data_IF_232933680194
#
_entry.id   IF_232933680194
#
_cell.length_a   1.000
_cell.length_b   1.000
_cell.length_c   1.000
_cell.angle_alpha   90.00
_cell.angle_beta   90.00
_cell.angle_gamma   90.00
#
_symmetry.space_group_name_H-M   'P 1'
#
loop_
_entity.id
_entity.type
_entity.pdbx_description
1 polymer ?
#
# COMPACT_ATOMS: atom_id res chain seq x y z
N UNK A 1 -6.10 -1.14 -6.05
CA UNK A 1 -5.92 -0.36 -7.94
C UNK A 1 -4.51 -1.01 -8.20
N UNK A 2 -4.33 -0.64 -9.28
CA UNK A 2 -3.16 -0.78 -10.34
C UNK A 2 -3.23 0.37 -11.17
N UNK A 3 -2.01 1.22 -11.01
CA UNK A 3 -2.46 1.87 -12.34
C UNK A 3 -1.38 2.49 -13.56
N UNK A 4 -1.84 2.43 -14.69
CA UNK A 4 -0.82 2.21 -15.82
C UNK A 4 -0.67 3.85 -16.35
N UNK A 5 0.39 4.02 -16.31
CA UNK A 5 1.06 5.22 -16.96
C UNK A 5 1.51 4.93 -18.43
N UNK A 6 0.54 5.66 -19.50
CA UNK A 6 0.83 5.51 -20.84
C UNK A 6 2.07 6.64 -20.80
N UNK A 7 3.12 6.62 -21.34
CA UNK A 7 4.16 7.54 -21.65
C UNK A 7 5.41 6.18 -22.61
N UNK A 8 6.20 7.67 -23.24
CA UNK A 8 7.03 7.04 -23.59
C UNK A 8 7.80 5.58 -22.97
N UNK A 9 8.12 5.50 -22.02
CA UNK A 9 8.33 4.26 -20.97
C UNK A 9 7.24 4.24 -20.15
N UNK A 10 6.18 2.71 -20.77
CA UNK A 10 4.97 2.87 -19.99
C UNK A 10 5.47 2.10 -18.42
N UNK A 11 4.87 2.75 -17.84
CA UNK A 11 4.92 2.17 -16.52
C UNK A 11 3.74 1.67 -15.58
N UNK A 12 3.67 0.62 -14.52
CA UNK A 12 2.85 0.58 -13.48
C UNK A 12 3.17 0.80 -12.36
N UNK A 13 2.40 1.41 -11.46
CA UNK A 13 2.25 1.66 -10.08
C UNK A 13 1.25 0.43 -9.28
N UNK A 14 2.39 -0.12 -8.15
CA UNK A 14 2.03 -1.23 -7.63
C UNK A 14 1.29 -2.17 -8.67
N UNK A 15 1.28 -3.84 -8.18
CA UNK A 15 0.96 -4.86 -8.80
C UNK A 15 -0.54 -5.63 -8.67
N UNK A 16 -0.95 -4.98 -7.58
CA UNK A 16 -2.05 -5.85 -6.59
C UNK A 16 -1.53 -7.14 -6.02
N UNK A 17 -2.36 -8.02 -5.43
CA UNK A 17 -2.32 -8.83 -4.82
C UNK A 17 -1.91 -10.42 -5.56
N UNK A 18 -1.63 -10.38 -7.06
CA UNK A 18 -1.28 -11.43 -7.85
C UNK A 18 -2.56 -12.32 -8.34
N UNK A 19 -3.34 -12.52 -7.15
CA UNK A 19 -4.39 -13.51 -7.67
C UNK A 19 -5.03 -12.99 -9.23
N UNK A 20 -5.56 -11.63 -9.59
CA UNK A 20 -6.08 -10.90 -10.33
C UNK A 20 -4.94 -10.26 -11.34
N UNK A 21 -3.82 -11.20 -11.34
CA UNK A 21 -2.72 -10.57 -12.27
C UNK A 21 -2.88 -10.70 -14.09
N UNK A 22 -4.37 -11.35 -14.22
CA UNK A 22 -4.48 -11.44 -15.69
C UNK A 22 -5.03 -10.29 -15.95
N UNK A 23 -5.75 -9.36 -15.10
CA UNK A 23 -7.02 -8.61 -15.28
C UNK A 23 -5.63 -7.31 -15.42
N UNK A 24 -4.86 -7.39 -14.69
CA UNK A 24 -3.56 -6.19 -14.78
C UNK A 24 -2.99 -6.14 -16.48
N UNK A 25 -3.13 -7.67 -16.65
CA UNK A 25 -2.36 -7.64 -18.10
C UNK A 25 -3.64 -7.22 -19.19
N UNK A 26 -4.69 -7.39 -19.28
CA UNK A 26 -5.62 -7.34 -19.60
C UNK A 26 -5.66 -6.18 -19.80
N UNK A 27 -5.75 -4.96 -18.89
CA UNK A 27 -5.86 -3.76 -18.89
C UNK A 27 -4.57 -3.03 -19.80
N UNK A 28 -3.31 -3.85 -19.77
CA UNK A 28 -2.34 -2.80 -20.00
C UNK A 28 -2.77 -3.22 -21.88
N UNK A 29 -2.89 -4.42 -22.14
CA UNK A 29 -2.73 -4.53 -23.60
C UNK A 29 -4.66 -3.63 -23.97
N UNK A 30 -5.18 -3.49 -23.37
CA UNK A 30 -6.79 -2.35 -23.86
C UNK A 30 -6.19 -0.91 -23.69
N UNK A 31 -4.86 -0.56 -23.31
CA UNK A 31 -4.11 1.18 -23.78
C UNK A 31 -3.38 0.45 -24.69
N UNK A 32 -3.00 -0.22 -24.88
CA UNK A 32 -1.87 -0.31 -26.39
C UNK A 32 -0.76 -0.88 -26.12
N UNK A 33 -0.34 -1.26 -24.44
CA UNK A 33 0.97 -2.05 -23.94
C UNK A 33 1.29 -3.36 -24.01
N UNK A 34 2.28 -3.73 -25.02
CA UNK A 34 2.48 -5.29 -25.52
C UNK A 34 3.54 -5.55 -24.55
N UNK A 35 3.37 -7.15 -24.66
CA UNK A 35 4.39 -7.50 -23.79
C UNK A 35 6.05 -7.38 -23.64
N UNK A 36 6.47 -6.36 -25.02
CA UNK A 36 7.41 -5.58 -25.39
C UNK A 36 7.73 -4.33 -24.63
N UNK A 37 6.19 -3.59 -24.60
CA UNK A 37 6.59 -2.51 -24.30
C UNK A 37 6.35 -1.79 -23.44
N UNK A 38 6.22 -2.22 -22.02
CA UNK A 38 5.90 -2.13 -20.54
C UNK A 38 7.73 -1.72 -20.05
N UNK A 39 7.90 -0.88 -19.27
CA UNK A 39 9.32 -0.73 -18.95
C UNK A 39 9.72 -0.21 -17.43
N UNK A 40 8.48 -0.14 -16.89
CA UNK A 40 8.77 0.22 -15.66
C UNK A 40 7.47 -0.31 -14.59
N UNK A 41 7.88 -1.36 -13.55
CA UNK A 41 6.91 -1.66 -11.90
C UNK A 41 7.48 -0.88 -11.31
N UNK A 42 6.67 -0.16 -10.57
CA UNK A 42 7.32 0.89 -9.73
C UNK A 42 6.09 0.50 -8.36
N UNK A 43 7.13 -0.52 -7.28
CA UNK A 43 6.38 -0.71 -6.26
C UNK A 43 6.30 0.48 -5.34
N UNK A 44 4.88 0.73 -4.58
CA UNK A 44 5.01 1.82 -3.48
C UNK A 44 5.63 1.27 -1.93
N UNK A 45 5.39 -0.11 -1.84
CA UNK A 45 6.03 -1.03 -0.97
C UNK A 45 5.51 -2.21 -1.50
N UNK A 46 6.40 -3.53 -0.11
CA UNK A 46 6.70 -4.88 -0.71
C UNK A 46 5.36 -5.65 0.02
N UNK A 47 4.47 -5.13 0.69
CA UNK A 47 3.01 -5.52 1.22
C UNK A 47 2.62 -6.48 0.06
N UNK A 48 2.34 -8.17 0.10
CA UNK A 48 1.84 -8.50 -0.93
C UNK A 48 0.51 -8.02 -1.95
N UNK A 49 -0.45 -7.26 -0.99
CA UNK A 49 -1.82 -7.20 -2.13
C UNK A 49 -0.98 -5.21 -2.78
N UNK A 50 0.44 -5.18 -2.93
CA UNK A 50 1.16 -4.28 -3.49
C UNK A 50 1.86 -5.05 -4.82
N UNK A 51 2.64 -5.36 -4.07
CA UNK A 51 4.22 -6.00 -4.93
C UNK A 51 3.19 -7.75 -5.65
N UNK A 52 2.51 -8.42 -4.89
CA UNK A 52 2.00 -10.12 -5.00
C UNK A 52 2.11 -10.71 -6.44
N UNK A 53 1.87 -9.39 -7.38
CA UNK A 53 2.13 -9.73 -9.01
C UNK A 53 3.20 -9.27 -9.53
N UNK A 54 4.16 -8.40 -9.05
CA UNK A 54 5.31 -7.98 -9.36
C UNK A 54 6.33 -9.13 -10.20
N UNK A 55 6.45 -10.33 -9.17
CA UNK A 55 7.17 -11.39 -10.45
C UNK A 55 6.61 -11.76 -11.75
N UNK A 56 5.34 -11.85 -11.45
CA UNK A 56 4.46 -12.58 -12.71
C UNK A 56 4.93 -11.40 -13.62
N UNK A 57 4.64 -9.67 -13.59
CA UNK A 57 4.92 -8.58 -14.62
C UNK A 57 6.20 -8.91 -14.84
N UNK A 58 7.04 -9.21 -14.29
CA UNK A 58 8.35 -9.06 -14.24
C UNK A 58 9.12 -10.28 -15.49
N UNK A 59 8.24 -11.01 -14.78
CA UNK A 59 8.21 -12.64 -16.41
C UNK A 59 7.62 -12.24 -17.91
N UNK A 60 6.52 -11.86 -17.59
CA UNK A 60 5.84 -11.83 -18.94
C UNK A 60 6.26 -9.89 -19.77
N UNK A 61 6.54 -9.39 -19.20
CA UNK A 61 6.84 -8.24 -19.53
C UNK A 61 8.65 -7.85 -19.96
N UNK A 62 9.55 -8.46 -20.67
CA UNK A 62 10.58 -9.14 -20.20
C UNK A 62 11.67 -7.60 -20.56
N UNK A 63 10.97 -6.68 -20.81
CA UNK A 63 11.69 -5.10 -20.91
C UNK A 63 11.36 -4.55 -19.31
N UNK A 64 10.29 -4.84 -18.67
CA UNK A 64 10.15 -3.83 -17.53
C UNK A 64 10.98 -4.33 -16.41
N UNK A 65 11.67 -3.15 -15.77
CA UNK A 65 12.56 -3.24 -14.43
C UNK A 65 11.62 -3.12 -13.33
N UNK A 66 11.76 -4.06 -12.14
CA UNK A 66 10.60 -3.57 -11.07
C UNK A 66 11.81 -2.70 -9.90
N UNK A 67 11.34 -1.53 -9.71
CA UNK A 67 11.59 -0.46 -8.63
C UNK A 67 11.21 -1.17 -7.46
N UNK A 68 12.03 -0.56 -6.53
CA UNK A 68 12.18 -1.20 -5.42
C UNK A 68 12.85 -0.24 -4.19
N UNK A 69 12.24 -0.22 -2.97
CA UNK A 69 12.88 0.35 -2.01
C UNK A 69 13.99 -0.67 -1.34
N UNK A 70 15.19 -0.61 -0.93
CA UNK A 70 16.35 -1.64 -0.92
C UNK A 70 16.18 -2.16 0.02
N UNK A 71 15.27 -2.20 1.32
CA UNK A 71 14.47 -3.02 2.16
C UNK A 71 13.59 -3.69 1.77
N UNK A 72 13.18 -3.84 0.52
CA UNK A 72 12.39 -5.01 -0.66
C UNK A 72 12.63 -5.85 -1.36
N UNK A 73 14.49 -5.42 -1.68
CA UNK A 73 15.23 -6.35 -2.67
C UNK A 73 15.49 -7.65 -2.60
N UNK A 74 15.59 -8.29 -1.08
CA UNK A 74 15.96 -9.24 -1.30
C UNK A 74 14.53 -10.42 -0.84
N UNK A 75 13.30 -9.42 -0.78
CA UNK A 75 12.23 -10.06 -0.66
C UNK A 75 12.05 -10.22 -2.04
N UNK A 76 12.18 -9.46 -2.77
CA UNK A 76 11.53 -9.55 -4.40
C UNK A 76 12.40 -10.63 -5.14
N UNK A 77 13.78 -10.75 -4.76
CA UNK A 77 14.39 -12.09 -5.12
C UNK A 77 14.13 -13.49 -4.64
N UNK A 78 14.02 -13.30 -3.67
CA UNK A 78 13.29 -14.58 -2.64
C UNK A 78 12.12 -14.45 -1.84
N UNK A 79 10.70 -14.15 -2.46
CA UNK A 79 9.98 -13.98 -1.12
C UNK A 79 9.19 -15.17 -0.50
N UNK A 80 10.00 -16.06 -0.35
CA UNK A 80 9.86 -17.06 0.98
C UNK A 80 9.28 -16.59 2.39
N UNK A 81 10.42 -15.34 2.79
CA UNK A 81 9.93 -14.92 3.88
C UNK A 81 9.10 -14.05 3.93
N UNK A 82 8.70 -13.39 2.98
CA UNK A 82 7.47 -12.56 2.71
C UNK A 82 6.34 -12.85 2.76
N UNK A 83 6.55 -13.86 2.22
CA UNK A 83 5.03 -15.06 1.91
C UNK A 83 5.33 -15.70 3.56
N UNK A 84 6.13 -16.35 4.25
CA UNK A 84 5.51 -16.76 5.92
C UNK A 84 5.36 -15.94 6.64
N UNK A 85 6.19 -14.71 6.77
CA UNK A 85 5.60 -13.38 7.21
C UNK A 85 3.70 -12.81 7.29
N UNK A 86 3.64 -12.75 5.49
CA UNK A 86 2.21 -12.40 5.12
C UNK A 86 0.98 -13.25 5.69
N UNK A 87 1.34 -14.82 5.54
CA UNK A 87 0.55 -15.92 5.73
C UNK A 87 0.60 -15.57 7.64
N UNK A 88 1.49 -15.54 8.48
CA UNK A 88 1.10 -15.34 9.96
C UNK A 88 0.33 -14.04 10.53
N UNK A 89 0.57 -12.89 9.49
CA UNK A 89 -0.32 -11.54 9.58
C UNK A 89 -1.62 -12.07 9.11
N UNK A 90 -2.15 -12.19 7.77
CA UNK A 90 -3.05 -12.16 7.24
C UNK A 90 -4.10 -13.36 7.43
N UNK A 91 -3.73 -14.15 8.19
CA UNK A 91 -4.11 -15.77 8.38
C UNK A 91 -5.18 -16.21 7.52
N UNK A 92 -6.26 -16.47 7.82
CA UNK A 92 -7.21 -17.06 6.69
C UNK A 92 -7.28 -16.36 5.45
N UNK A 93 -7.18 -14.89 5.28
CA UNK A 93 -7.25 -13.82 4.43
C UNK A 93 -6.42 -14.72 2.83
N UNK A 94 -5.50 -15.36 3.78
CA UNK A 94 -3.96 -16.17 2.53
C UNK A 94 -4.85 -16.88 1.33
N UNK A 95 -6.25 -17.17 1.75
CA UNK A 95 -6.97 -17.52 0.78
C UNK A 95 -7.24 -16.79 -0.76
N UNK A 96 -6.91 -15.74 -0.77
CA UNK A 96 -7.51 -14.94 -1.98
C UNK A 96 -5.97 -14.03 -2.25
N UNK A 97 -4.77 -14.81 -1.73
CA UNK A 97 -3.67 -14.53 -1.99
C UNK A 97 -2.96 -15.69 -3.26
N UNK A 98 -2.26 -15.10 -4.02
CA UNK A 98 -1.39 -16.37 -4.69
C UNK A 98 0.44 -16.14 -4.20
N UNK A 99 0.90 -17.83 -4.20
CA UNK A 99 2.14 -17.15 -4.23
C UNK A 99 2.89 -16.40 -4.86
N UNK A 100 3.68 -15.58 -4.81
CA UNK A 100 4.48 -14.72 -5.71
C UNK A 100 5.55 -14.70 -6.32
N UNK A 101 5.64 -15.27 -7.40
CA UNK A 101 7.22 -14.92 -8.01
C UNK A 101 8.08 -14.34 -7.92
N UNK A 102 9.55 -14.97 -7.88
CA UNK A 102 10.60 -14.34 -7.78
C UNK A 102 10.65 -13.22 -8.55
N UNK A 103 11.23 -12.23 -8.38
CA UNK A 103 11.93 -10.97 -9.19
C UNK A 103 13.13 -11.17 -9.87
N UNK A 104 13.50 -11.36 -11.20
CA UNK A 104 15.17 -11.64 -11.65
C UNK A 104 16.22 -10.14 -10.50
N UNK A 105 17.05 -10.97 -10.73
CA UNK A 105 18.01 -9.34 -9.16
C UNK A 105 18.40 -8.39 -10.25
N UNK A 106 18.85 -9.05 -11.18
CA UNK A 106 18.76 -7.67 -12.69
C UNK A 106 17.74 -7.26 -13.02
N UNK A 107 16.48 -7.70 -12.61
CA UNK A 107 15.74 -6.45 -13.27
C UNK A 107 15.28 -5.86 -11.89
N UNK A 108 15.94 -5.76 -11.02
CA UNK A 108 15.79 -4.71 -9.79
C UNK A 108 16.17 -3.63 -9.62
N UNK A 109 15.54 -2.47 -9.51
CA UNK A 109 15.98 -1.12 -9.52
C UNK A 109 15.64 -0.54 -8.12
N UNK A 110 16.96 -0.23 -7.20
CA UNK A 110 16.77 0.31 -6.11
C UNK A 110 16.31 1.62 -5.89
N UNK A 111 15.16 2.17 -5.74
CA UNK A 111 15.17 3.66 -5.28
C UNK A 111 14.47 4.10 -4.03
N UNK A 112 15.14 5.04 -3.48
CA UNK A 112 14.51 5.30 -1.98
C UNK A 112 14.30 7.29 -2.36
N UNK A 113 13.68 7.88 -0.92
CA UNK A 113 13.15 9.17 -1.13
C UNK A 113 14.29 10.23 -1.23
N UNK A 114 13.59 10.81 -2.71
CA UNK A 114 14.95 11.88 -3.61
C UNK A 114 14.71 11.67 -4.78
N UNK A 115 14.80 10.30 -4.93
CA UNK A 115 15.22 10.04 -6.49
C UNK A 115 14.27 10.11 -7.30
N UNK A 116 14.39 9.53 -9.02
CA UNK A 116 13.09 9.29 -9.94
C UNK A 116 12.96 8.81 -10.50
N UNK A 117 12.44 8.62 -11.25
CA UNK A 117 11.62 7.31 -12.27
C UNK A 117 11.36 8.01 -13.51
N UNK A 118 12.41 7.95 -14.65
CA UNK A 118 12.21 8.69 -15.99
C UNK A 118 10.94 7.83 -16.64
N UNK A 119 9.99 8.37 -17.49
CA UNK A 119 9.15 7.41 -17.58
C UNK A 119 8.96 8.57 -19.55
N UNK A 120 10.39 9.32 -19.36
CA UNK A 120 10.38 9.89 -21.22
C UNK A 120 10.19 10.89 -21.36
N UNK A 121 8.45 11.59 -21.45
CA UNK A 121 8.56 12.94 -21.17
C UNK A 121 8.34 13.88 -20.11
N UNK A 122 8.45 12.50 -19.21
CA UNK A 122 8.03 13.32 -17.33
C UNK A 122 8.31 11.94 -16.26
N UNK A 123 9.11 12.48 -15.47
CA UNK A 123 9.69 11.92 -14.10
C UNK A 123 8.28 11.75 -13.08
N UNK A 124 8.51 10.22 -12.48
CA UNK A 124 8.10 10.40 -11.18
C UNK A 124 8.85 10.83 -9.99
N UNK A 125 8.67 11.02 -9.12
CA UNK A 125 9.54 11.83 -7.73
C UNK A 125 9.06 11.20 -6.89
N UNK A 126 10.13 10.23 -6.22
CA UNK A 126 10.04 9.61 -4.89
C UNK A 126 10.30 9.54 -4.25
N UNK A 127 9.12 9.66 -2.66
CA UNK A 127 9.26 10.57 -1.27
C UNK A 127 9.22 9.11 -0.35
N UNK A 128 9.96 9.21 0.59
CA UNK A 128 9.66 8.64 1.66
C UNK A 128 8.84 8.91 2.43
N UNK A 129 8.12 7.59 2.63
CA UNK A 129 6.58 7.27 3.43
C UNK A 129 6.71 6.28 4.77
N UNK A 130 7.54 5.96 5.82
CA UNK A 130 7.98 4.88 6.29
C UNK A 130 6.71 4.24 7.14
N UNK A 131 6.21 5.20 7.56
CA UNK A 131 4.87 5.19 8.64
C UNK A 131 4.17 3.87 8.81
N UNK A 132 3.96 3.62 7.49
CA UNK A 132 3.03 2.24 7.10
C UNK A 132 3.64 0.70 7.45
N UNK A 133 4.91 1.10 6.71
CA UNK A 133 6.31 0.11 6.61
C UNK A 133 7.53 0.47 5.86
N UNK A 134 8.53 0.52 6.64
CA UNK A 134 9.68 0.96 6.79
C UNK A 134 10.04 1.45 5.22
N UNK A 135 9.73 0.28 4.17
CA UNK A 135 10.16 0.13 2.71
C UNK A 135 8.90 1.24 1.70
N UNK A 136 8.19 1.80 2.38
CA UNK A 136 6.79 2.88 1.51
C UNK A 136 7.42 3.93 1.34
N UNK A 137 7.35 4.05 -0.26
CA UNK A 137 7.61 4.98 -0.57
C UNK A 137 6.37 5.44 -1.30
N UNK A 138 6.07 7.34 -1.43
CA UNK A 138 4.93 7.62 -2.63
C UNK A 138 5.41 7.95 -3.72
N UNK A 139 4.85 7.99 -4.90
CA UNK A 139 5.12 8.88 -6.26
C UNK A 139 4.71 9.86 -6.19
N UNK A 140 5.02 11.45 -6.86
CA UNK A 140 4.63 12.25 -7.39
C UNK A 140 4.36 12.07 -8.48
N UNK A 141 3.82 12.24 -9.25
CA UNK A 141 3.69 12.71 -10.46
C UNK A 141 3.39 14.36 -10.82
N UNK A 142 4.04 15.29 -11.09
CA UNK A 142 3.69 16.82 -11.51
C UNK A 142 3.40 16.62 -12.41
N UNK A 143 3.21 16.11 -13.61
CA UNK A 143 2.84 16.58 -14.88
C UNK A 143 1.00 16.54 -14.42
N UNK A 144 0.75 15.26 -13.99
CA UNK A 144 -0.94 15.28 -13.66
C UNK A 144 -0.99 15.86 -11.84
N UNK A 145 -0.52 16.84 -11.34
CA UNK A 145 -1.06 17.31 -10.15
C UNK A 145 -1.50 15.88 -9.46
N UNK A 146 -0.31 14.98 -9.41
CA UNK A 146 -1.04 13.73 -8.79
C UNK A 146 0.12 13.14 -7.66
N UNK A 147 -0.59 12.19 -7.15
CA UNK A 147 0.25 11.07 -6.12
C UNK A 147 -0.18 9.95 -5.74
N UNK A 148 0.70 9.01 -5.97
CA UNK A 148 0.54 7.63 -5.61
C UNK A 148 0.87 7.02 -4.42
N UNK A 149 -0.62 7.42 -3.33
CA UNK A 149 0.09 7.56 -1.95
C UNK A 149 0.37 5.98 -0.88
N UNK A 150 0.47 4.88 -1.78
CA UNK A 150 0.41 4.14 -1.02
C UNK A 150 -0.40 3.83 0.37
N UNK A 151 -0.36 3.13 1.23
CA UNK A 151 -0.97 3.17 2.69
C UNK A 151 -0.94 4.43 3.33
N UNK A 152 0.06 5.36 3.20
CA UNK A 152 0.54 6.85 3.95
C UNK A 152 -0.85 7.64 4.21
N UNK A 153 -1.49 7.54 3.42
CA UNK A 153 -3.32 8.32 3.23
C UNK A 153 -4.13 7.39 4.01
N UNK A 154 -4.24 6.05 4.27
CA UNK A 154 -5.08 5.05 5.15
C UNK A 154 -5.99 4.62 3.65
N UNK A 155 -6.88 4.13 3.74
CA UNK A 155 -8.03 3.47 2.78
C UNK A 155 -9.06 4.04 2.36
N UNK A 156 -8.99 5.37 1.17
CA UNK A 156 -10.59 5.46 0.60
C UNK A 156 -12.02 4.89 0.29
N UNK A 157 -13.00 4.76 1.20
CA UNK A 157 -13.90 4.16 0.86
C UNK A 157 -14.92 5.21 0.14
N UNK A 158 -15.03 5.19 -1.63
CA UNK A 158 -15.60 5.88 -2.07
C UNK A 158 -17.08 5.65 -1.60
N UNK A 159 -17.91 4.57 -1.27
CA UNK A 159 -18.90 4.47 -1.55
C UNK A 159 -19.91 4.84 -0.06
N UNK A 160 -18.81 5.13 1.14
CA UNK A 160 -18.77 5.73 2.27
C UNK A 160 -18.37 6.99 2.54
N UNK A 161 -17.71 7.71 1.35
CA UNK A 161 -16.80 9.16 1.45
C UNK A 161 -16.29 9.13 2.61
N UNK A 162 -15.58 8.18 3.20
CA UNK A 162 -14.82 8.22 4.66
C UNK A 162 -13.51 7.43 4.29
N UNK A 163 -12.53 7.71 5.31
CA UNK A 163 -11.16 7.20 4.98
C UNK A 163 -11.26 6.23 6.06
N UNK A 164 -10.45 4.87 6.04
CA UNK A 164 -10.21 4.01 7.17
C UNK A 164 -8.84 3.88 7.51
N UNK A 165 -8.29 3.47 8.52
CA UNK A 165 -6.87 3.17 9.27
C UNK A 165 -6.47 1.90 8.40
N UNK A 166 -5.21 2.28 8.40
CA UNK A 166 -4.43 0.69 8.02
C UNK A 166 -2.96 0.96 8.71
N UNK A 167 -2.57 -0.24 9.73
CA UNK A 167 -2.24 -0.40 10.64
C UNK A 167 -1.18 -1.65 10.84
N UNK A 168 -0.86 -1.90 9.63
CA UNK A 168 -0.29 -3.95 9.46
C UNK A 168 0.96 -3.50 10.62
N UNK A 169 0.96 -5.00 11.72
CA UNK A 169 1.88 -5.68 12.01
C UNK A 169 3.45 -5.69 11.19
N UNK A 170 4.58 -5.64 11.40
CA UNK A 170 5.02 -5.26 13.22
C UNK A 170 5.31 -3.61 13.02
N UNK A 171 5.59 -3.35 11.77
CA UNK A 171 6.21 -1.68 12.02
C UNK A 171 5.69 -0.73 11.33
N UNK A 172 4.18 -0.89 11.83
CA UNK A 172 3.48 0.24 12.16
C UNK A 172 4.18 1.16 13.34
N UNK A 173 3.97 2.83 12.59
CA UNK A 173 4.77 3.56 13.67
C UNK A 173 3.60 5.02 13.77
N UNK A 174 2.55 5.34 14.13
CA UNK A 174 2.29 6.58 14.24
C UNK A 174 2.69 7.81 13.91
N UNK A 175 3.67 8.34 14.87
CA UNK A 175 4.40 9.39 14.86
C UNK A 175 4.77 9.69 13.29
N UNK A 176 5.70 8.05 13.03
CA UNK A 176 6.13 8.45 11.20
C UNK A 176 4.32 8.87 10.28
N UNK A 177 3.46 8.07 10.62
CA UNK A 177 2.04 8.35 9.94
C UNK A 177 1.56 9.60 9.69
N UNK A 178 1.98 10.51 10.61
CA UNK A 178 1.51 11.98 11.13
C UNK A 178 2.15 12.37 10.16
N UNK A 179 3.61 12.50 10.34
CA UNK A 179 4.73 13.05 9.37
C UNK A 179 4.52 12.51 7.91
N UNK A 180 4.88 11.59 7.40
CA UNK A 180 4.00 11.11 6.28
C UNK A 180 3.09 12.03 5.72
N UNK A 181 1.95 12.32 6.38
CA UNK A 181 0.87 13.10 6.13
C UNK A 181 1.44 14.89 5.52
N UNK A 182 2.23 14.92 6.66
CA UNK A 182 3.13 16.39 6.28
C UNK A 182 3.85 16.56 5.17
N UNK A 183 4.06 15.62 5.00
CA UNK A 183 5.35 15.13 3.13
C UNK A 183 3.68 15.11 2.52
N UNK A 184 3.02 14.71 2.00
CA UNK A 184 2.34 14.58 1.61
C UNK A 184 0.86 16.06 1.30
N UNK A 185 1.12 16.30 2.07
CA UNK A 185 0.43 18.55 2.34
C UNK A 185 1.45 18.81 1.66
N UNK A 186 2.87 18.95 1.26
CA UNK A 186 3.95 19.70 0.83
C UNK A 186 3.77 19.54 -0.47
N UNK A 187 3.47 18.29 -1.12
CA UNK A 187 3.49 17.99 -2.25
C UNK A 187 2.00 18.68 -2.78
N UNK A 188 1.13 18.71 -2.17
CA UNK A 188 0.26 20.17 -2.98
C UNK A 188 -0.62 19.22 -4.26
N UNK A 189 -0.58 17.98 -4.02
CA UNK A 189 -1.24 17.33 -5.04
C UNK A 189 -3.09 17.14 -5.62
N UNK A 190 -3.44 17.91 -6.78
CA UNK A 190 -4.77 18.05 -6.84
C UNK A 190 -5.44 16.26 -6.74
N UNK A 191 -4.91 15.17 -7.01
CA UNK A 191 -5.49 13.50 -6.72
C UNK A 191 -4.13 12.83 -5.82
N UNK A 192 -5.39 12.19 -4.75
CA UNK A 192 -4.56 11.01 -3.94
C UNK A 192 -5.06 9.89 -5.34
N UNK A 193 -3.99 9.59 -5.41
CA UNK A 193 -4.30 7.66 -6.14
C UNK A 193 -4.01 7.10 -5.09
N UNK A 194 -5.32 6.46 -4.51
CA UNK A 194 -5.51 5.12 -3.47
C UNK A 194 -4.74 4.07 -4.43
N UNK A 195 -4.20 3.06 -3.32
CA UNK A 195 -3.97 1.20 -4.26
C UNK A 195 -5.63 0.52 -3.97
N UNK A 196 -6.13 1.43 -2.85
CA UNK A 196 -7.54 0.54 -2.24
C UNK A 196 -8.92 1.46 -3.17
N UNK A 197 -9.27 1.01 -3.57
CA UNK A 197 -10.60 1.24 -4.03
C UNK A 197 -10.31 2.46 -5.27
N UNK A 198 -9.50 3.11 -5.98
CA UNK A 198 -9.03 4.07 -6.52
C UNK A 198 -8.29 5.31 -6.27
N UNK A 199 -8.65 6.62 -7.30
CA UNK A 199 -8.14 8.04 -6.67
C UNK A 199 -9.35 8.55 -5.99
N UNK A 200 -9.01 10.20 -5.71
CA UNK A 200 -9.60 10.61 -4.70
C UNK A 200 -8.77 11.99 -5.25
N UNK A 201 -10.28 12.60 -6.46
CA UNK A 201 -10.12 14.28 -6.70
C UNK A 201 -10.25 15.21 -5.38
N UNK A 202 -9.01 15.54 -4.70
CA UNK A 202 -8.93 16.45 -4.29
C UNK A 202 -8.84 17.91 -3.75
N UNK A 203 -7.99 18.52 -4.40
CA UNK A 203 -8.37 19.84 -4.77
C UNK A 203 -7.57 20.61 -3.61
N UNK A 204 -8.58 21.62 -3.52
CA UNK A 204 -8.46 22.52 -2.50
C UNK A 204 -9.63 21.97 -1.13
N UNK A 205 -9.05 20.83 -0.65
CA UNK A 205 -9.83 19.93 0.19
C UNK A 205 -8.72 19.04 0.74
N UNK A 206 -7.69 19.29 -0.25
CA UNK A 206 -6.07 18.48 0.33
C UNK A 206 -6.05 18.12 2.00
N UNK A 207 -5.87 19.66 2.54
CA UNK A 207 -5.51 19.56 3.74
C UNK A 207 -6.51 18.76 4.73
N UNK A 208 -8.27 19.21 4.43
CA UNK A 208 -9.54 18.06 4.91
C UNK A 208 -9.02 16.66 5.11
N UNK A 209 -8.58 16.45 3.88
CA UNK A 209 -8.10 14.98 3.38
C UNK A 209 -7.56 14.13 3.86
N UNK A 210 -6.43 14.96 4.61
CA UNK A 210 -5.22 14.76 5.06
C UNK A 210 -5.68 14.63 6.81
N UNK A 211 -5.85 15.71 7.20
CA UNK A 211 -6.61 15.95 8.80
C UNK A 211 -7.58 14.80 8.64
N UNK A 212 -8.74 14.62 8.12
CA UNK A 212 -9.42 13.57 8.57
C UNK A 212 -8.37 12.01 9.04
N UNK A 213 -7.56 11.97 7.42
CA UNK A 213 -7.23 10.73 8.06
C UNK A 213 -6.35 10.17 9.51
N UNK A 214 -5.28 11.67 9.39
CA UNK A 214 -5.05 11.55 11.00
C UNK A 214 -5.92 11.62 12.13
N UNK A 215 -6.75 12.24 12.09
CA UNK A 215 -8.00 12.45 13.15
C UNK A 215 -7.84 10.58 13.23
N UNK A 216 -8.37 9.69 12.03
CA UNK A 216 -9.08 8.01 12.31
C UNK A 216 -7.97 7.82 12.51
N UNK A 217 -7.10 7.67 12.21
CA UNK A 217 -5.21 7.22 12.45
C UNK A 217 -5.25 7.33 14.53
N UNK A 218 -5.13 8.42 14.61
CA UNK A 218 -5.07 9.08 16.16
C UNK A 218 -6.05 8.63 17.25
N UNK A 219 -7.65 8.59 16.78
CA UNK A 219 -8.81 7.91 17.80
C UNK A 219 -8.67 6.12 17.68
N UNK A 220 -7.98 5.55 16.21
CA UNK A 220 -8.01 4.08 16.37
C UNK A 220 -7.18 4.02 17.27
N UNK A 221 -5.72 4.53 17.44
CA UNK A 221 -4.83 4.23 18.32
C UNK A 221 -5.10 3.83 19.62
N UNK A 222 -6.00 5.16 20.11
CA UNK A 222 -6.20 5.50 21.01
C UNK A 222 -7.35 4.58 21.56
N UNK A 223 -8.18 4.26 20.73
CA UNK A 223 -9.28 3.33 21.15
C UNK A 223 -8.87 1.71 21.53
N UNK A 224 -7.95 1.33 20.59
CA UNK A 224 -6.84 0.12 20.72
C UNK A 224 -6.27 0.22 22.34
N UNK A 225 -5.76 1.19 22.49
CA UNK A 225 -5.22 1.53 23.74
C UNK A 225 -5.68 1.17 25.12
N UNK A 226 -7.17 2.12 24.87
CA UNK A 226 -8.10 2.38 26.14
C UNK A 226 -8.82 0.52 25.95
N UNK A 227 -8.80 0.20 25.32
CA UNK A 227 -9.73 -1.25 25.09
C UNK A 227 -8.40 -2.22 25.99
N UNK A 228 -7.00 -2.00 25.48
CA UNK A 228 -6.49 -2.88 25.84
C UNK A 228 -6.37 -2.61 27.84
N UNK A 229 -6.06 -1.46 28.27
CA UNK A 229 -6.40 -1.04 29.55
C UNK A 229 -7.84 -1.57 30.25
N UNK A 230 -8.78 -1.91 29.21
CA UNK A 230 -10.17 -2.35 30.11
C UNK A 230 -9.95 -3.41 30.14
N UNK A 231 -9.36 -4.44 28.99
CA UNK A 231 -9.30 -6.21 29.30
C UNK A 231 -8.58 -6.92 29.51
N UNK A 232 -7.21 -5.88 29.18
CA UNK A 232 -6.09 -7.01 30.33
C UNK A 232 -5.41 -7.92 29.51
N UNK A 233 -6.00 -8.13 28.30
CA UNK A 233 -5.58 -9.49 27.40
C UNK A 233 -5.64 -8.65 25.95
N UNK A 234 -4.37 -8.96 25.40
CA UNK A 234 -4.91 -8.33 23.46
C UNK A 234 -5.48 -9.47 22.67
N UNK A 235 -5.34 -10.40 22.80
CA UNK A 235 -6.66 -11.54 21.97
C UNK A 235 -8.00 -11.57 22.08
N UNK A 236 -8.20 -10.70 23.36
CA UNK A 236 -10.23 -10.21 23.75
C UNK A 236 -9.74 -8.95 22.95
N UNK A 237 -8.87 -7.92 23.25
CA UNK A 237 -8.51 -6.55 22.63
C UNK A 237 -8.92 -7.18 20.59
N UNK A 238 -8.05 -7.75 20.33
CA UNK A 238 -8.08 -8.23 18.80
C UNK A 238 -9.85 -8.86 18.43
N UNK A 239 -10.10 -9.63 18.93
CA UNK A 239 -11.45 -10.35 18.88
C UNK A 239 -12.47 -9.63 18.76
N UNK A 240 -12.56 -8.07 20.07
CA UNK A 240 -13.72 -7.43 20.68
C UNK A 240 -13.71 -6.25 19.14
N UNK A 241 -12.61 -5.87 18.23
CA UNK A 241 -12.52 -4.71 17.47
C UNK A 241 -12.85 -5.96 16.29
N UNK A 242 -12.67 -6.96 16.00
CA UNK A 242 -13.01 -8.05 15.09
C UNK A 242 -14.81 -8.61 14.52
N UNK A 243 -15.33 -8.13 16.05
CA UNK A 243 -16.72 -8.42 16.20
C UNK A 243 -17.42 -6.94 15.90
N UNK A 244 -16.85 -5.70 16.03
CA UNK A 244 -17.48 -4.69 16.18
C UNK A 244 -17.05 -3.70 15.13
N UNK A 245 -16.61 -4.68 13.77
CA UNK A 245 -16.13 -3.52 12.71
C UNK A 245 -17.69 -2.98 12.26
N UNK A 246 -17.74 -1.89 11.69
CA UNK A 246 -18.75 -1.71 11.04
C UNK A 246 -18.41 -1.68 9.25
N UNK A 247 -17.51 -2.36 8.89
CA UNK A 247 -17.32 -2.44 7.49
C UNK A 247 -17.46 -3.71 6.71
N UNK A 248 -18.57 -4.84 7.02
CA UNK A 248 -19.08 -5.25 7.06
C UNK A 248 -20.27 -5.61 5.50
N UNK A 249 -20.60 -4.39 5.24
CA UNK A 249 -21.25 -4.03 4.30
C UNK A 249 -20.31 -3.98 2.65
N UNK A 250 -19.47 -3.26 3.39
CA UNK A 250 -18.24 -3.14 1.86
C UNK A 250 -17.18 -4.08 1.79
N UNK A 251 -16.90 -4.95 2.84
CA UNK A 251 -15.98 -5.83 2.49
C UNK A 251 -16.11 -7.38 3.09
N UNK A 252 -17.72 -7.57 3.14
CA UNK A 252 -18.47 -8.80 3.38
C UNK A 252 -17.38 -9.26 4.92
N UNK A 253 -18.46 -10.13 5.96
CA UNK A 253 -18.38 -10.47 7.63
C UNK A 253 -16.74 -10.98 8.00
N UNK A 254 -16.56 -12.01 6.77
CA UNK A 254 -14.91 -12.72 7.08
C UNK A 254 -13.59 -11.56 7.04
N UNK A 255 -14.27 -10.78 5.61
CA UNK A 255 -12.65 -10.38 4.99
C UNK A 255 -12.64 -8.72 6.19
N UNK A 256 -13.51 -8.14 6.69
CA UNK A 256 -13.77 -6.96 7.86
C UNK A 256 -13.48 -7.36 8.76
N UNK A 257 -13.87 -8.42 9.65
CA UNK A 257 -13.14 -9.14 10.92
C UNK A 257 -11.81 -9.16 10.25
N UNK A 258 -10.89 -10.04 9.75
CA UNK A 258 -9.78 -10.31 9.65
C UNK A 258 -9.14 -8.95 9.42
N UNK A 259 -9.93 -7.97 8.40
CA UNK A 259 -8.95 -6.77 8.55
C UNK A 259 -8.57 -5.84 9.89
N UNK A 260 -9.87 -6.03 10.66
CA UNK A 260 -9.55 -5.54 11.81
C UNK A 260 -9.13 -5.76 12.91
N UNK A 261 -8.81 -7.19 12.65
CA UNK A 261 -7.34 -8.47 13.74
C UNK A 261 -6.36 -8.18 13.10
N UNK A 262 -6.09 -7.37 12.08
CA UNK A 262 -4.48 -7.30 11.45
C UNK A 262 -4.38 -5.86 11.83
N UNK A 263 -5.25 -4.71 11.36
CA UNK A 263 -4.75 -3.57 12.13
C UNK A 263 -5.10 -3.42 13.90
N UNK A 264 -5.68 -4.54 14.58
CA UNK A 264 -5.16 -4.68 15.61
C UNK A 264 -3.74 -4.44 16.25
N UNK A 265 -3.34 -5.82 15.62
CA UNK A 265 -2.41 -6.60 15.65
C UNK A 265 -1.19 -5.61 15.90
N UNK A 266 -1.25 -4.76 14.52
CA UNK A 266 -0.34 -3.60 14.34
C UNK A 266 -0.33 -2.59 15.81
N UNK A 267 -1.26 -1.71 15.99
CA UNK A 267 -1.31 -1.05 16.89
C UNK A 267 -0.78 -1.45 18.23
N UNK A 268 -1.11 -3.12 18.61
CA UNK A 268 -1.11 -3.05 20.33
C UNK A 268 0.61 -3.93 20.14
N UNK A 269 1.26 -4.00 18.76
CA UNK A 269 3.17 -3.91 18.23
C UNK A 269 3.38 -2.72 19.07
N UNK A 270 2.84 -1.73 18.07
CA UNK A 270 3.34 -0.21 18.33
C UNK A 270 3.02 0.07 19.66
N UNK A 271 2.16 -0.12 20.42
CA UNK A 271 2.27 0.14 21.74
C UNK A 271 3.10 -0.31 22.98
N UNK A 272 3.50 -1.90 21.87
CA UNK A 272 4.24 -2.46 23.25
C UNK A 272 5.78 -2.02 23.10
N UNK A 273 6.06 -1.84 21.89
CA UNK A 273 7.66 -1.24 21.46
C UNK A 273 7.76 0.21 22.22
N UNK A 274 6.95 1.51 22.83
CA UNK A 274 7.36 2.32 23.59
C UNK A 274 6.68 1.88 25.35
N UNK A 275 6.46 0.68 25.54
CA UNK A 275 6.48 0.23 27.22
C UNK A 275 8.42 0.22 27.75
#
# INVERSE_FOLDING_TARGET
AVYIIDDDRPAVVDTGIGTNYDLVRQALTEVGIDEDDLEVIALTHIHLDHAGGAGFLAHDYPNADVYVHPIGTDHMVDPSRLVAGTKAAVGDQWQYYVEPEPVPEERIVEIEGGDGIDLGTHDLRVHAAPGHAPHQVVFEDPENDAVFVADAAGIWVPEREAIRETSPPSNFDLEQCLADLETLAMLDPDVLCYPHFGPRYVGDDLDRALDEYATVLEEWVDAVAAKRQELGDDEAVIQYFAETTDMVDVWGEEKASEEEKLNTRGVLGYLKHRE
#
